data_IF_271804034293
#
_entry.id   IF_271804034293
#
_cell.length_a   1.000
_cell.length_b   1.000
_cell.length_c   1.000
_cell.angle_alpha   90.00
_cell.angle_beta   90.00
_cell.angle_gamma   90.00
#
_symmetry.space_group_name_H-M   'P 1'
#
loop_
_entity.id
_entity.type
_entity.pdbx_description
1 polymer ?
#
# COMPACT_ATOMS: atom_id res chain seq x y z
N UNK A 1 -7.39 -8.11 12.68
CA UNK A 1 -7.69 -6.27 12.85
C UNK A 1 -6.53 -5.78 12.73
N UNK A 2 -6.69 -4.51 11.50
CA UNK A 2 -5.79 -4.31 10.92
C UNK A 2 -4.28 -4.57 10.44
N UNK A 3 -4.47 -4.63 9.13
CA UNK A 3 -3.01 -5.33 8.30
C UNK A 3 -3.10 -4.02 7.29
N UNK A 4 -2.36 -3.05 8.54
CA UNK A 4 -1.86 -1.64 8.17
C UNK A 4 -0.62 -1.86 6.86
N UNK A 5 -0.61 -2.29 5.91
CA UNK A 5 0.08 -2.61 4.36
C UNK A 5 0.20 -1.61 3.71
N UNK A 6 1.49 -0.98 3.85
CA UNK A 6 2.36 0.35 3.15
C UNK A 6 2.79 -0.17 1.87
N UNK A 7 2.47 -0.34 0.42
CA UNK A 7 2.99 -0.58 -0.21
C UNK A 7 3.64 0.67 -1.03
N UNK A 8 5.41 0.40 -0.96
CA UNK A 8 5.99 1.63 -1.43
C UNK A 8 6.20 0.74 -2.46
N UNK A 9 6.30 1.54 -3.91
CA UNK A 9 6.96 0.73 -5.47
C UNK A 9 7.55 1.80 -5.90
N UNK A 10 9.15 1.63 -6.64
CA UNK A 10 9.88 2.30 -7.87
C UNK A 10 10.36 1.37 -8.65
N UNK A 11 9.96 2.09 -9.75
CA UNK A 11 9.66 1.35 -11.13
C UNK A 11 9.97 0.00 -11.02
N UNK A 12 8.97 -1.09 -11.36
CA UNK A 12 8.79 -2.22 -11.93
C UNK A 12 9.26 -3.70 -10.94
N UNK A 13 10.40 -3.15 -10.47
CA UNK A 13 11.02 -4.37 -9.41
C UNK A 13 11.33 -4.05 -8.05
N UNK A 14 10.89 -2.73 -7.72
CA UNK A 14 11.05 -3.01 -5.95
C UNK A 14 9.65 -2.67 -5.45
N UNK A 15 9.20 -3.37 -4.25
CA UNK A 15 8.25 -3.40 -3.40
C UNK A 15 8.11 -3.78 -1.83
N UNK A 16 8.21 -2.64 -1.15
CA UNK A 16 9.01 -2.09 0.15
C UNK A 16 7.23 -2.83 0.61
N UNK A 17 6.86 -3.44 2.11
CA UNK A 17 6.00 -3.55 2.68
C UNK A 17 5.87 -3.40 3.95
N UNK A 18 4.94 -2.85 4.95
CA UNK A 18 5.44 -2.48 6.07
C UNK A 18 4.19 -3.76 7.04
N UNK A 19 4.70 -4.39 8.70
CA UNK A 19 3.83 -4.90 9.14
C UNK A 19 4.55 -4.92 10.82
N UNK A 20 3.74 -5.09 11.68
CA UNK A 20 4.18 -4.67 13.00
C UNK A 20 4.47 -5.88 13.54
N UNK A 21 4.82 -6.96 13.06
CA UNK A 21 4.98 -8.52 13.28
C UNK A 21 6.04 -9.39 12.46
N UNK A 22 6.68 -9.80 13.20
CA UNK A 22 7.53 -10.93 12.10
C UNK A 22 6.80 -11.13 11.60
N UNK A 23 5.75 -12.68 12.09
CA UNK A 23 5.28 -14.05 11.15
C UNK A 23 4.52 -13.14 9.84
N UNK A 24 4.44 -11.74 10.11
CA UNK A 24 3.45 -10.72 8.89
C UNK A 24 4.54 -10.23 7.98
N UNK A 25 5.45 -9.86 8.41
CA UNK A 25 6.66 -9.68 7.32
C UNK A 25 7.29 -10.88 6.55
N UNK A 26 7.58 -12.16 7.30
CA UNK A 26 7.96 -13.43 6.58
C UNK A 26 6.72 -14.04 5.69
N UNK A 27 5.16 -13.40 6.05
CA UNK A 27 4.44 -14.05 5.10
C UNK A 27 4.57 -13.52 3.56
N UNK A 28 4.81 -11.73 4.04
CA UNK A 28 4.46 -10.70 3.20
C UNK A 28 5.80 -11.09 2.18
N UNK A 29 6.86 -11.73 2.59
CA UNK A 29 8.21 -12.34 1.82
C UNK A 29 7.84 -13.35 0.97
N UNK A 30 6.89 -13.84 1.67
CA UNK A 30 7.05 -15.70 1.17
C UNK A 30 5.55 -15.45 -0.25
N UNK A 31 5.17 -14.13 -0.57
CA UNK A 31 4.01 -14.52 -1.27
C UNK A 31 4.37 -13.97 -2.80
N UNK A 32 5.04 -14.80 -3.93
CA UNK A 32 5.13 -15.07 -4.90
C UNK A 32 4.88 -13.69 -5.93
N UNK A 33 6.17 -13.06 -6.17
CA UNK A 33 6.04 -11.61 -6.51
C UNK A 33 5.62 -10.48 -5.82
N UNK A 34 5.57 -10.62 -4.47
CA UNK A 34 4.90 -10.12 -3.54
C UNK A 34 6.26 -9.13 -2.85
N UNK A 35 5.94 -8.73 -2.00
CA UNK A 35 7.32 -7.80 -0.83
C UNK A 35 8.81 -8.19 -1.42
N UNK A 36 9.71 -7.43 -1.45
CA UNK A 36 10.90 -7.39 -2.12
C UNK A 36 11.66 -7.13 -1.05
N UNK A 37 11.11 -6.11 -0.09
CA UNK A 37 11.60 -6.23 0.98
C UNK A 37 10.05 -5.35 1.84
N UNK A 38 10.89 -5.63 3.13
CA UNK A 38 9.60 -5.23 4.49
C UNK A 38 10.47 -5.22 5.56
N UNK A 39 9.43 -4.05 6.16
CA UNK A 39 9.83 -3.28 7.23
C UNK A 39 9.26 -3.62 8.39
N UNK A 40 9.55 -3.71 9.56
CA UNK A 40 8.99 -3.68 10.87
C UNK A 40 8.82 -2.06 11.43
N UNK A 41 7.07 -1.39 11.29
CA UNK A 41 7.07 0.47 11.33
C UNK A 41 7.29 0.57 12.80
N UNK A 42 6.91 -0.63 13.73
CA UNK A 42 7.04 -0.33 15.27
C UNK A 42 8.55 -0.19 15.71
N UNK A 43 9.46 -1.09 15.17
CA UNK A 43 11.15 -0.77 15.55
C UNK A 43 11.72 -0.13 14.54
N UNK A 44 11.24 0.38 13.34
CA UNK A 44 11.69 0.49 12.31
C UNK A 44 11.25 1.87 11.72
N UNK A 45 12.02 2.88 11.19
CA UNK A 45 11.22 4.17 10.64
C UNK A 45 11.60 3.92 8.84
N UNK A 46 10.53 3.35 8.51
CA UNK A 46 10.51 3.10 6.96
C UNK A 46 10.95 4.16 5.97
N UNK A 47 11.18 5.27 6.49
CA UNK A 47 11.22 6.61 5.39
C UNK A 47 12.71 6.08 5.64
N UNK A 48 13.54 6.01 6.52
CA UNK A 48 14.94 6.21 6.64
C UNK A 48 15.22 4.66 5.71
N UNK A 49 14.20 3.75 6.07
CA UNK A 49 14.85 2.25 5.26
C UNK A 49 14.57 2.81 3.99
N UNK A 50 13.71 2.95 3.34
CA UNK A 50 13.44 3.22 2.29
C UNK A 50 14.02 3.98 1.25
N UNK A 51 14.90 5.49 1.93
CA UNK A 51 16.28 6.44 1.72
C UNK A 51 17.19 5.44 1.27
N UNK A 52 17.43 4.35 2.73
CA UNK A 52 18.32 3.55 2.66
C UNK A 52 18.98 2.96 1.28
N UNK A 53 17.61 1.90 0.93
CA UNK A 53 17.48 1.31 -0.43
C UNK A 53 17.91 1.91 -1.75
N UNK A 54 16.98 3.25 -1.77
CA UNK A 54 16.89 4.27 -3.03
C UNK A 54 18.05 4.57 -3.44
N UNK A 55 18.97 4.92 -2.09
CA UNK A 55 20.47 5.67 -2.33
C UNK A 55 19.75 7.49 -2.16
N UNK A 56 18.67 7.56 -1.16
CA UNK A 56 17.90 8.65 -1.08
C UNK A 56 17.08 9.30 -2.22
N UNK A 57 16.48 8.65 -3.23
CA UNK A 57 15.44 9.16 -4.08
C UNK A 57 13.98 8.96 -3.75
N UNK A 58 14.10 7.61 -2.91
CA UNK A 58 12.59 8.42 -2.17
C UNK A 58 11.77 6.62 -3.20
N UNK A 59 10.81 6.31 -2.86
CA UNK A 59 9.49 6.13 -3.75
C UNK A 59 8.95 6.56 -4.83
N UNK A 60 8.39 6.27 -5.87
CA UNK A 60 7.32 6.78 -6.94
C UNK A 60 6.21 6.80 -6.27
N UNK A 61 5.57 5.49 -5.53
CA UNK A 61 3.60 5.48 -5.29
C UNK A 61 4.33 4.96 -3.70
N UNK A 62 3.58 5.39 -3.35
CA UNK A 62 2.78 4.57 -1.88
C UNK A 62 1.22 4.47 -2.30
N UNK A 63 0.72 3.41 -1.73
CA UNK A 63 -0.81 2.78 -1.05
C UNK A 63 -0.63 3.14 0.43
N UNK A 64 -1.16 4.33 0.78
CA UNK A 64 -1.48 4.56 2.07
C UNK A 64 -2.94 3.62 2.95
N UNK A 65 -3.36 2.71 4.07
CA UNK A 65 -4.34 2.63 4.60
C UNK A 65 -4.45 3.54 6.21
N UNK A 66 -3.14 3.72 6.53
CA UNK A 66 -3.03 3.98 7.73
C UNK A 66 -3.52 5.59 8.37
N UNK A 67 -2.77 6.77 7.45
CA UNK A 67 -3.13 7.91 7.68
C UNK A 67 -2.61 9.01 8.75
N UNK A 68 -2.54 9.13 9.52
CA UNK A 68 -2.60 10.26 10.78
C UNK A 68 -0.76 9.99 11.08
N UNK A 69 -1.06 8.40 11.70
CA UNK A 69 0.62 8.14 12.05
C UNK A 69 1.62 7.70 11.06
N UNK A 70 1.25 8.01 9.72
CA UNK A 70 2.16 7.32 8.74
C UNK A 70 2.16 8.79 7.96
N UNK A 71 1.43 9.57 8.21
CA UNK A 71 1.54 10.74 6.97
C UNK A 71 3.06 11.13 6.64
N UNK A 72 3.18 11.54 8.03
CA UNK A 72 5.20 12.43 7.60
C UNK A 72 6.00 11.45 6.61
N UNK A 73 6.24 10.64 7.29
CA UNK A 73 6.88 9.22 7.03
C UNK A 73 6.39 9.13 5.57
N UNK A 74 5.39 9.15 5.01
CA UNK A 74 5.31 8.56 3.95
C UNK A 74 5.51 9.50 2.62
N UNK A 75 5.27 10.99 3.41
CA UNK A 75 5.50 12.28 2.51
C UNK A 75 7.50 12.54 2.61
N UNK A 76 8.03 11.82 3.40
CA UNK A 76 9.58 12.08 3.62
C UNK A 76 10.11 10.70 2.42
N UNK A 77 9.39 9.67 2.46
CA UNK A 77 9.36 8.52 1.96
C UNK A 77 9.17 8.46 0.32
N UNK A 78 8.04 9.39 -0.26
CA UNK A 78 8.36 9.59 -1.27
C UNK A 78 9.17 10.46 -1.91
N UNK A 79 9.77 9.75 -3.58
CA UNK A 79 10.63 10.05 -4.31
C UNK A 79 10.13 11.61 -5.02
N UNK A 80 10.56 12.54 -5.91
CA UNK A 80 10.18 13.52 -6.47
C UNK A 80 9.28 13.13 -7.70
N UNK A 81 8.50 13.66 -7.89
CA UNK A 81 7.00 13.55 -8.73
C UNK A 81 5.83 12.23 -8.41
N UNK A 82 6.45 11.86 -7.07
CA UNK A 82 5.69 10.99 -6.62
C UNK A 82 4.19 10.82 -6.37
N UNK A 83 3.93 9.89 -5.90
CA UNK A 83 1.84 9.80 -5.89
C UNK A 83 2.03 8.81 -4.67
N UNK A 84 0.93 9.16 -3.74
CA UNK A 84 0.04 8.45 -2.74
C UNK A 84 -1.29 8.36 -2.96
N UNK A 85 -1.85 7.03 -2.80
CA UNK A 85 -3.17 7.05 -3.04
C UNK A 85 -3.72 6.82 -1.27
N UNK A 86 -4.78 7.35 -0.56
CA UNK A 86 -5.11 7.06 0.50
C UNK A 86 -6.23 6.03 0.57
N UNK A 87 -6.03 4.83 0.86
CA UNK A 87 -7.79 3.90 0.81
C UNK A 87 -7.82 3.86 2.50
N UNK A 88 -7.03 4.26 3.38
CA UNK A 88 -7.90 4.00 4.61
C UNK A 88 -7.04 5.07 5.79
N UNK A 89 -7.87 5.33 7.17
CA UNK A 89 -7.33 6.46 7.74
C UNK A 89 -7.38 5.57 9.73
N UNK A 90 -6.81 4.63 9.79
CA UNK A 90 -6.51 3.20 10.73
C UNK A 90 -6.23 3.91 11.62
N UNK A 91 -5.29 4.85 11.56
CA UNK A 91 -4.60 5.44 12.67
C UNK A 91 -5.37 7.33 13.11
N UNK A 92 -6.42 7.57 11.97
CA UNK A 92 -6.88 8.70 12.21
C UNK A 92 -7.06 9.24 11.03
N UNK A 93 -7.39 10.47 11.03
CA UNK A 93 -8.21 11.40 9.72
C UNK A 93 -7.31 12.76 9.90
N UNK A 94 -6.82 13.17 10.82
CA UNK A 94 -5.93 14.58 11.39
C UNK A 94 -4.64 14.56 11.69
N UNK A 95 -4.31 14.85 10.47
CA UNK A 95 -2.59 15.24 10.57
C UNK A 95 -2.43 17.12 11.13
N UNK A 96 -1.62 16.95 11.93
CA UNK A 96 -1.71 18.12 13.47
C UNK A 96 0.16 18.57 12.33
N UNK A 97 0.23 19.96 11.90
CA UNK A 97 0.91 20.95 11.60
C UNK A 97 1.52 20.03 10.53
N UNK A 98 0.92 20.32 9.68
CA UNK A 98 0.87 19.52 8.30
C UNK A 98 2.00 20.57 7.03
N UNK A 99 3.34 20.33 7.09
CA UNK A 99 4.02 20.76 5.75
C UNK A 99 3.60 21.13 4.72
N UNK A 100 3.22 22.09 4.04
CA UNK A 100 2.67 21.96 2.87
C UNK A 100 4.04 21.83 1.75
N UNK A 101 5.57 22.40 1.86
CA UNK A 101 6.38 22.49 1.16
C UNK A 101 6.85 21.68 0.57
N UNK A 102 6.88 20.35 1.33
CA UNK A 102 7.31 18.88 0.23
C UNK A 102 6.37 18.73 -1.00
N UNK A 103 5.19 19.18 -0.91
CA UNK A 103 3.94 18.77 -1.90
C UNK A 103 4.31 19.67 -2.83
N UNK A 104 4.81 20.77 -2.98
CA UNK A 104 5.27 21.32 -4.17
C UNK A 104 7.08 21.21 -4.40
N UNK A 105 7.72 21.61 -3.77
CA UNK A 105 9.23 21.08 -4.03
C UNK A 105 9.60 19.42 -4.79
N UNK A 106 8.71 18.77 -4.07
CA UNK A 106 8.58 17.08 -4.95
C UNK A 106 7.57 16.75 -6.00
N UNK A 107 6.85 17.88 -6.39
CA UNK A 107 5.73 17.72 -6.72
C UNK A 107 4.48 17.03 -6.93
N UNK A 108 4.15 16.42 -5.36
CA UNK A 108 3.32 15.21 -4.91
C UNK A 108 2.46 15.29 -5.65
N UNK A 109 2.03 14.06 -6.22
CA UNK A 109 0.23 13.44 -5.74
C UNK A 109 -0.49 13.36 -5.04
N UNK A 110 -1.43 13.49 -4.50
CA UNK A 110 -1.72 13.10 -3.33
C UNK A 110 -3.59 12.69 -3.49
N UNK A 111 -3.86 11.60 -3.35
CA UNK A 111 -5.24 11.06 -3.89
C UNK A 111 -6.17 10.51 -2.74
N UNK A 112 -7.42 10.49 -2.58
CA UNK A 112 -8.37 9.65 -1.72
C UNK A 112 -8.85 8.79 -2.43
N UNK A 113 -8.80 7.74 -1.81
CA UNK A 113 -10.33 6.65 -2.47
C UNK A 113 -10.73 6.04 -1.70
N UNK A 114 -11.72 5.32 -1.64
CA UNK A 114 -12.45 4.41 -1.09
C UNK A 114 -13.75 3.32 -1.26
N UNK A 115 -13.20 2.29 -1.89
CA UNK A 115 -14.30 0.87 -2.37
C UNK A 115 -15.22 0.90 -1.70
N UNK A 116 -15.65 1.63 -0.51
CA UNK A 116 -16.76 0.98 0.16
C UNK A 116 -18.15 1.77 0.06
N UNK A 117 -17.66 3.14 -0.80
CA UNK A 117 -18.73 4.03 -1.37
C UNK A 117 -18.85 3.62 -2.93
N UNK A 118 -18.26 2.84 -3.01
CA UNK A 118 -18.73 2.17 -4.92
C UNK A 118 -19.53 1.52 -5.12
N UNK A 119 -20.56 1.62 -6.66
CA UNK A 119 -21.72 0.74 -6.39
C UNK A 119 -21.14 -0.49 -6.73
N UNK A 120 -21.93 -1.84 -6.61
CA UNK A 120 -21.64 -3.02 -6.48
C UNK A 120 -21.37 -3.77 -8.48
N UNK A 121 -21.55 -3.00 -9.23
CA UNK A 121 -21.22 -2.95 -10.27
C UNK A 121 -19.77 -2.85 -10.82
N UNK A 122 -19.44 -1.46 -9.79
CA UNK A 122 -18.08 -0.97 -9.84
C UNK A 122 -17.36 -1.97 -9.37
N UNK A 123 -17.18 -2.54 -8.30
CA UNK A 123 -16.14 -3.17 -7.59
C UNK A 123 -16.48 -4.82 -8.18
N UNK A 124 -17.59 -4.98 -8.87
CA UNK A 124 -17.62 -6.55 -9.96
C UNK A 124 -16.53 -6.31 -11.56
N UNK A 125 -16.68 -5.26 -11.82
CA UNK A 125 -15.90 -4.61 -13.30
C UNK A 125 -14.48 -4.64 -12.51
N UNK A 126 -14.23 -3.84 -11.49
CA UNK A 126 -12.82 -4.01 -10.97
C UNK A 126 -12.05 -4.90 -10.41
N UNK A 127 -13.06 -6.10 -9.73
CA UNK A 127 -12.45 -7.40 -9.62
C UNK A 127 -12.33 -8.11 -11.01
N UNK A 128 -13.36 -8.15 -11.88
CA UNK A 128 -12.59 -8.81 -13.54
C UNK A 128 -11.47 -8.05 -13.85
N UNK A 129 -11.68 -7.26 -13.85
CA UNK A 129 -9.90 -6.56 -14.92
C UNK A 129 -8.36 -7.11 -13.80
N UNK A 130 -9.21 -7.08 -12.67
CA UNK A 130 -7.83 -7.39 -11.83
C UNK A 130 -7.53 -9.30 -12.47
N UNK A 131 -8.67 -10.30 -12.06
CA UNK A 131 -8.86 -11.77 -12.11
C UNK A 131 -8.00 -11.16 -14.03
N UNK A 132 -8.44 -11.07 -14.70
CA UNK A 132 -8.23 -11.00 -16.49
C UNK A 132 -7.29 -10.65 -16.63
N UNK A 133 -6.45 -10.08 -16.13
CA UNK A 133 -4.76 -9.28 -16.23
C UNK A 133 -4.01 -10.54 -15.68
N UNK A 134 -4.49 -11.96 -15.78
CA UNK A 134 -3.39 -12.96 -15.15
C UNK A 134 -3.09 -13.08 -13.97
N UNK A 135 -3.19 -12.50 -13.00
CA UNK A 135 -2.43 -11.84 -11.86
C UNK A 135 -3.39 -13.34 -10.75
N UNK A 136 -2.85 -13.64 -9.84
CA UNK A 136 -2.93 -14.78 -9.26
C UNK A 136 -4.31 -14.76 -8.10
N UNK A 137 -4.92 -16.14 -7.59
CA UNK A 137 -5.82 -15.94 -7.16
C UNK A 137 -6.11 -15.23 -6.11
N UNK A 138 -6.72 -14.09 -5.82
CA UNK A 138 -7.09 -13.88 -4.13
C UNK A 138 -6.57 -14.46 -3.17
N UNK A 139 -5.38 -14.36 -2.69
CA UNK A 139 -4.64 -15.34 -1.14
C UNK A 139 -5.53 -15.19 -0.08
N UNK A 140 -6.93 -15.84 -0.48
CA UNK A 140 -7.69 -16.28 0.78
C UNK A 140 -6.29 -16.72 2.43
N UNK A 141 -6.58 -16.23 3.07
CA UNK A 141 -5.75 -16.13 4.76
C UNK A 141 -5.97 -17.61 4.91
N UNK A 142 -4.66 -18.28 5.12
CA UNK A 142 -4.54 -19.56 6.00
C UNK A 142 -5.71 -20.35 7.27
N UNK A 143 -6.64 -19.14 7.28
CA UNK A 143 -7.22 -19.97 8.55
C UNK A 143 -9.11 -20.14 7.59
N UNK A 144 -9.40 -21.20 8.08
CA UNK A 144 -10.93 -21.79 6.91
C UNK A 144 -10.56 -22.37 5.52
N UNK A 145 -10.24 -23.64 5.75
CA UNK A 145 -10.54 -24.57 4.61
C UNK A 145 -12.25 -24.15 4.10
N UNK A 146 -12.50 -23.73 3.06
CA UNK A 146 -13.87 -23.64 2.55
C UNK A 146 -13.46 -22.59 1.28
N UNK A 147 -14.32 -23.08 0.34
CA UNK A 147 -14.19 -22.35 -0.97
C UNK A 147 -14.22 -20.63 -0.91
N UNK A 148 -13.25 -20.23 -1.94
CA UNK A 148 -13.42 -18.70 -1.96
C UNK A 148 -14.46 -17.79 -1.74
N UNK A 149 -15.04 -17.60 -0.61
CA UNK A 149 -15.96 -16.42 -0.04
C UNK A 149 -14.66 -15.23 -0.02
N UNK A 150 -14.95 -14.50 -1.51
CA UNK A 150 -14.28 -13.03 -1.42
C UNK A 150 -14.54 -12.28 -0.67
N UNK A 151 -13.60 -12.16 0.75
CA UNK A 151 -14.02 -11.51 1.83
C UNK A 151 -13.95 -10.10 0.98
N UNK A 152 -14.03 -8.79 1.48
CA UNK A 152 -13.63 -7.72 1.61
C UNK A 152 -12.15 -7.27 1.49
N UNK A 153 -11.24 -7.92 2.23
CA UNK A 153 -9.64 -8.44 2.78
C UNK A 153 -9.25 -8.94 1.28
N UNK A 154 -9.45 -9.77 0.52
CA UNK A 154 -9.12 -10.45 -0.80
C UNK A 154 -9.68 -9.69 -2.14
N UNK A 155 -10.51 -8.61 -2.25
CA UNK A 155 -10.67 -7.38 -2.73
C UNK A 155 -9.51 -6.35 -2.74
N UNK A 156 -9.40 -6.37 -1.18
CA UNK A 156 -8.74 -4.92 -1.22
C UNK A 156 -7.19 -5.07 -1.85
N UNK A 157 -6.66 -6.26 -1.92
CA UNK A 157 -5.15 -6.98 -2.57
C UNK A 157 -5.53 -6.69 -3.84
N UNK A 158 -6.52 -6.94 -4.58
CA UNK A 158 -6.81 -6.70 -6.38
C UNK A 158 -6.29 -5.67 -6.32
N UNK A 159 -7.31 -4.37 -5.65
CA UNK A 159 -7.27 -2.88 -5.79
C UNK A 159 -6.02 -2.36 -5.72
N UNK A 160 -5.02 -2.84 -4.72
CA UNK A 160 -3.57 -2.32 -4.67
C UNK A 160 -2.65 -2.83 -5.44
N UNK A 161 -3.15 -3.63 -6.13
CA UNK A 161 -2.34 -4.40 -6.98
C UNK A 161 -2.62 -3.42 -8.32
N UNK A 162 -3.94 -2.83 -8.70
CA UNK A 162 -4.37 -2.78 -10.22
C UNK A 162 -4.14 -1.10 -9.62
N UNK A 163 -4.15 -0.50 -8.78
CA UNK A 163 -3.93 1.07 -8.36
C UNK A 163 -2.47 1.66 -8.57
N UNK A 164 -1.82 0.54 -8.31
CA UNK A 164 -0.01 0.11 -8.94
C UNK A 164 -0.42 0.13 -10.48
N UNK A 165 -0.74 -0.22 -11.19
CA UNK A 165 -0.94 -0.33 -12.86
C UNK A 165 -1.33 1.21 -13.21
N UNK A 166 -2.22 1.52 -12.85
CA UNK A 166 -2.90 3.02 -13.10
C UNK A 166 -1.75 4.49 -12.93
N UNK A 167 -0.83 4.18 -12.76
CA UNK A 167 0.22 5.53 -12.32
C UNK A 167 1.74 4.94 -13.09
#
# INVERSE_FOLDING_TARGET
PGQGLSALARGRKTVTATASTADKLDWLKSIPSGATHVVNYKTQNFAEEVKKMTNGNGVDVIIDFVGQSHWQKNIDALARDGRMTMLGLLSGGKVDSFNLGPLLYKRLRIEGSTLRSRSPEYTADLIASVVDAGKSPCYGSPRMGGEARSTAHDLFWCVAANTIRQM
#
